data_IF_193793589243
#
_entry.id   IF_193793589243
#
_cell.length_a   1.000
_cell.length_b   1.000
_cell.length_c   1.000
_cell.angle_alpha   90.00
_cell.angle_beta   90.00
_cell.angle_gamma   90.00
#
_symmetry.space_group_name_H-M   'P 1'
#
loop_
_entity.id
_entity.type
_entity.pdbx_description
1 polymer ?
#
# COMPACT_ATOMS: atom_id res chain seq x y z
N UNK A 1 -33.61 -20.93 -0.73
CA UNK A 1 -31.86 -20.99 -0.81
C UNK A 1 -30.77 -21.94 0.51
N UNK A 2 -31.52 -22.39 1.35
CA UNK A 2 -30.56 -22.69 3.04
C UNK A 2 -30.79 -24.41 2.48
N UNK A 3 -31.95 -25.22 1.77
CA UNK A 3 -31.82 -26.52 1.65
C UNK A 3 -30.97 -27.09 0.53
N UNK A 4 -30.78 -26.19 -0.37
CA UNK A 4 -30.04 -26.80 -1.71
C UNK A 4 -28.31 -26.87 -1.37
N UNK A 5 -28.04 -25.85 -0.36
CA UNK A 5 -26.53 -25.82 -0.01
C UNK A 5 -26.26 -26.78 0.98
N UNK A 6 -27.51 -26.95 2.12
CA UNK A 6 -27.47 -28.31 2.92
C UNK A 6 -27.17 -29.70 2.27
N UNK A 7 -27.80 -29.42 1.39
CA UNK A 7 -28.04 -31.15 0.48
C UNK A 7 -26.64 -31.47 -0.17
N UNK A 8 -25.89 -30.25 -0.29
CA UNK A 8 -24.68 -30.33 -1.40
C UNK A 8 -23.31 -30.85 -0.37
N UNK A 9 -23.66 -30.34 0.79
CA UNK A 9 -22.84 -30.77 1.47
C UNK A 9 -22.65 -31.96 2.71
N UNK A 10 -24.54 -32.26 2.49
CA UNK A 10 -24.72 -33.78 2.73
C UNK A 10 -24.09 -34.69 1.90
N UNK A 11 -23.98 -34.60 0.28
CA UNK A 11 -23.36 -35.15 -0.23
C UNK A 11 -22.32 -35.39 -0.16
N UNK A 12 -21.41 -34.29 0.04
CA UNK A 12 -20.09 -34.43 0.05
C UNK A 12 -19.31 -35.14 1.40
N UNK A 13 -20.08 -35.14 2.62
CA UNK A 13 -19.71 -35.68 3.82
C UNK A 13 -19.77 -37.20 3.73
N UNK A 14 -21.26 -37.63 2.70
CA UNK A 14 -21.41 -38.82 2.29
C UNK A 14 -20.54 -39.28 1.26
N UNK A 15 -19.66 -39.09 1.16
CA UNK A 15 -18.32 -39.39 -0.28
C UNK A 15 -19.13 -39.06 -1.48
N UNK A 16 -20.09 -38.31 -1.72
CA UNK A 16 -20.72 -39.01 -3.48
C UNK A 16 -20.15 -37.82 -4.34
N UNK A 17 -19.83 -36.82 -3.60
CA UNK A 17 -19.38 -35.45 -3.99
C UNK A 17 -17.39 -35.36 -3.62
N UNK A 18 -16.67 -35.18 -4.96
CA UNK A 18 -15.44 -35.05 -4.85
C UNK A 18 -15.10 -33.35 -4.32
N UNK A 19 -13.85 -33.54 -3.98
CA UNK A 19 -13.46 -31.88 -3.49
C UNK A 19 -14.04 -30.84 -4.99
N UNK A 20 -13.67 -31.21 -5.45
CA UNK A 20 -13.57 -30.52 -7.14
C UNK A 20 -14.81 -30.35 -7.26
N UNK A 21 -16.06 -31.15 -7.32
CA UNK A 21 -17.14 -30.95 -7.69
C UNK A 21 -18.18 -30.24 -6.78
N UNK A 22 -17.95 -30.85 -5.55
CA UNK A 22 -18.42 -29.23 -4.33
C UNK A 22 -17.79 -27.90 -4.84
N UNK A 23 -16.67 -27.68 -4.76
CA UNK A 23 -16.36 -26.38 -5.56
C UNK A 23 -17.10 -25.85 -6.78
N UNK A 24 -16.92 -26.69 -7.80
CA UNK A 24 -17.98 -26.09 -8.76
C UNK A 24 -19.34 -26.22 -8.68
N UNK A 25 -19.94 -26.98 -8.06
CA UNK A 25 -21.00 -26.59 -7.55
C UNK A 25 -21.53 -25.38 -6.99
N UNK A 26 -20.57 -24.93 -5.67
CA UNK A 26 -20.78 -23.65 -5.01
C UNK A 26 -20.43 -22.89 -6.01
N UNK A 27 -19.55 -22.40 -6.77
CA UNK A 27 -19.14 -21.76 -7.79
C UNK A 27 -20.42 -21.32 -8.78
N UNK A 28 -20.93 -22.25 -9.56
CA UNK A 28 -22.32 -22.20 -10.49
C UNK A 28 -22.94 -21.78 -9.49
N UNK A 29 -23.32 -22.10 -8.00
CA UNK A 29 -24.36 -21.42 -7.50
C UNK A 29 -24.72 -19.64 -6.38
N UNK A 30 -22.82 -19.51 -7.08
CA UNK A 30 -22.34 -18.08 -6.81
C UNK A 30 -23.03 -17.54 -8.20
N UNK A 31 -22.57 -18.02 -9.29
CA UNK A 31 -23.14 -17.29 -10.68
C UNK A 31 -24.51 -17.21 -10.78
N UNK A 32 -25.33 -17.83 -10.21
CA UNK A 32 -26.69 -17.59 -10.72
C UNK A 32 -27.24 -16.59 -9.55
N UNK A 33 -26.64 -16.17 -8.63
CA UNK A 33 -27.43 -14.58 -8.23
C UNK A 33 -27.27 -13.70 -8.96
N UNK A 34 -28.51 -13.10 -9.05
CA UNK A 34 -28.93 -11.78 -9.92
C UNK A 34 -28.11 -10.80 -9.42
N UNK A 35 -27.40 -10.11 -10.64
CA UNK A 35 -26.56 -8.76 -9.93
C UNK A 35 -26.93 -8.18 -9.21
N UNK A 36 -28.53 -7.67 -9.02
CA UNK A 36 -28.77 -7.27 -7.97
C UNK A 36 -28.26 -7.13 -6.76
N UNK A 37 -28.28 -8.51 -6.47
CA UNK A 37 -27.81 -8.58 -4.79
C UNK A 37 -26.39 -8.70 -4.47
N UNK A 38 -25.36 -7.86 -5.48
CA UNK A 38 -24.33 -7.42 -5.37
C UNK A 38 -24.26 -5.96 -5.08
N UNK A 39 -25.35 -5.00 -5.53
CA UNK A 39 -25.35 -3.43 -5.62
C UNK A 39 -25.50 -3.19 -3.72
N UNK A 40 -25.89 -3.50 -2.49
CA UNK A 40 -26.12 -3.57 -1.58
C UNK A 40 -25.48 -3.72 -0.84
N UNK A 41 -23.97 -3.89 -0.78
CA UNK A 41 -22.43 -3.78 -0.17
C UNK A 41 -21.41 -2.96 -0.83
N UNK A 42 -21.58 -2.52 -1.53
CA UNK A 42 -20.64 -1.16 -2.53
C UNK A 42 -20.16 -0.22 -1.76
N UNK A 43 -21.00 0.02 -1.01
CA UNK A 43 -20.60 1.66 0.25
C UNK A 43 -20.25 1.26 1.28
N UNK A 44 -19.35 0.58 1.90
CA UNK A 44 -19.50 0.32 3.10
C UNK A 44 -19.38 1.87 3.95
N UNK A 45 -20.63 2.10 4.82
CA UNK A 45 -20.84 2.91 5.62
C UNK A 45 -21.80 4.38 5.02
N UNK A 46 -21.20 4.57 3.62
CA UNK A 46 -21.87 5.70 2.83
C UNK A 46 -23.47 5.16 2.81
N UNK A 47 -24.67 5.95 2.53
CA UNK A 47 -25.94 6.12 2.31
C UNK A 47 -25.58 6.07 0.89
N UNK A 48 -25.94 4.63 0.32
CA UNK A 48 -26.65 5.10 -0.93
C UNK A 48 -27.15 5.90 -1.66
N UNK A 49 -26.67 6.38 -2.62
CA UNK A 49 -26.79 7.53 -3.60
C UNK A 49 -26.93 9.16 -2.71
N UNK A 50 -25.85 9.06 -2.20
CA UNK A 50 -24.89 10.66 -1.50
C UNK A 50 -24.06 10.83 -2.98
N UNK A 51 -23.55 11.97 -3.32
CA UNK A 51 -22.22 11.79 -4.11
C UNK A 51 -21.26 11.26 -3.63
N UNK A 52 -20.82 10.63 -2.69
CA UNK A 52 -20.18 10.00 -1.79
C UNK A 52 -19.90 8.42 -2.13
N UNK A 53 -21.12 7.84 -2.60
CA UNK A 53 -21.26 6.49 -3.04
C UNK A 53 -22.07 6.71 -4.29
N UNK A 54 -20.78 6.99 -5.49
CA UNK A 54 -21.29 6.79 -6.71
C UNK A 54 -20.71 4.88 -7.06
N UNK A 55 -21.53 4.39 -7.79
CA UNK A 55 -21.08 2.61 -7.93
C UNK A 55 -20.83 2.75 -9.49
N UNK A 56 -20.47 3.60 -9.74
CA UNK A 56 -19.87 3.70 -11.59
C UNK A 56 -18.66 3.46 -11.00
N UNK A 57 -17.93 2.43 -12.25
CA UNK A 57 -16.89 2.31 -12.53
C UNK A 57 -16.06 2.87 -12.86
N UNK A 58 -14.78 3.59 -12.55
CA UNK A 58 -13.72 4.84 -13.00
C UNK A 58 -13.86 4.11 -14.78
N UNK A 59 -13.93 5.05 -15.60
CA UNK A 59 -13.54 5.00 -17.12
C UNK A 59 -11.73 4.56 -16.70
N UNK A 60 -11.45 3.26 -17.34
CA UNK A 60 -9.89 3.25 -17.92
C UNK A 60 -9.62 4.40 -18.50
N UNK A 61 -8.42 4.95 -18.34
CA UNK A 61 -7.68 6.27 -19.02
C UNK A 61 -7.21 6.03 -19.77
N UNK A 62 -7.16 4.43 -20.21
CA UNK A 62 -6.15 3.99 -21.59
C UNK A 62 -6.68 2.57 -21.70
N UNK A 63 -6.41 1.79 -22.78
CA UNK A 63 -6.63 0.17 -23.17
C UNK A 63 -5.19 -0.03 -22.23
N UNK A 64 -5.56 -1.54 -21.60
CA UNK A 64 -4.76 -2.00 -20.51
C UNK A 64 -3.46 -2.60 -21.64
N UNK A 65 -2.04 -2.78 -20.74
CA UNK A 65 -0.90 -2.81 -21.29
C UNK A 65 -0.68 -4.43 -21.29
N UNK A 66 -1.44 -5.57 -20.31
CA UNK A 66 -1.56 -6.45 -20.26
C UNK A 66 0.23 -7.10 -19.01
N UNK A 67 0.43 -6.00 -18.86
CA UNK A 67 1.29 -6.23 -18.15
C UNK A 67 0.99 -7.02 -16.44
N UNK A 68 2.22 -7.71 -15.47
CA UNK A 68 1.51 -8.18 -14.63
C UNK A 68 2.93 -7.63 -13.62
N UNK A 69 2.51 -7.05 -12.54
CA UNK A 69 3.82 -6.43 -11.09
C UNK A 69 3.76 -8.14 -10.68
N UNK A 70 5.10 -7.95 -10.47
CA UNK A 70 5.86 -9.17 -9.93
C UNK A 70 7.03 -8.96 -9.00
N UNK A 71 7.34 -7.91 -8.85
CA UNK A 71 7.93 -7.24 -7.31
C UNK A 71 7.61 -5.56 -6.97
N UNK A 72 7.40 -5.39 -5.54
CA UNK A 72 8.23 -4.42 -5.60
C UNK A 72 10.02 -4.23 -5.33
N UNK A 73 10.71 -3.87 -6.16
CA UNK A 73 11.60 -3.31 -5.96
C UNK A 73 12.11 -2.21 -5.06
N UNK A 74 11.66 -0.83 -4.40
CA UNK A 74 11.39 -0.35 -3.47
C UNK A 74 10.45 0.63 -3.14
N UNK A 75 9.93 1.44 -1.92
CA UNK A 75 9.58 2.63 -1.47
C UNK A 75 10.71 3.41 -1.79
N UNK A 76 10.32 5.08 -2.21
CA UNK A 76 11.53 5.65 -2.14
C UNK A 76 11.05 7.04 -1.40
N UNK A 77 11.42 7.83 -0.59
CA UNK A 77 11.29 8.48 0.21
C UNK A 77 12.47 9.74 0.82
N UNK A 78 12.21 10.81 0.60
CA UNK A 78 13.02 11.85 0.99
C UNK A 78 12.76 11.74 2.89
N UNK A 79 13.95 12.22 3.40
CA UNK A 79 13.80 12.55 5.33
C UNK A 79 15.18 13.58 5.54
N UNK A 80 14.39 14.20 6.41
CA UNK A 80 15.30 15.17 7.41
C UNK A 80 17.01 14.21 7.52
N UNK A 81 16.74 13.24 8.30
CA UNK A 81 17.84 12.62 8.90
C UNK A 81 17.60 10.93 8.80
N UNK A 82 18.05 10.47 7.48
CA UNK A 82 18.16 9.27 6.92
C UNK A 82 18.86 8.20 7.39
N UNK A 83 19.88 8.54 8.19
CA UNK A 83 20.99 7.46 8.71
C UNK A 83 20.06 7.24 10.54
N UNK A 84 19.37 8.04 11.02
CA UNK A 84 18.55 7.81 12.28
C UNK A 84 17.47 6.69 11.32
N UNK A 85 16.74 7.32 10.71
CA UNK A 85 15.76 6.20 10.03
C UNK A 85 16.30 4.92 9.43
N UNK A 86 17.12 4.66 8.80
CA UNK A 86 17.96 3.53 9.01
C UNK A 86 18.14 2.71 9.76
N UNK A 87 18.68 3.17 10.37
CA UNK A 87 19.11 2.17 12.18
C UNK A 87 17.50 2.63 12.61
N UNK A 88 16.65 2.78 12.51
CA UNK A 88 15.56 2.52 13.14
C UNK A 88 14.88 1.01 12.30
N UNK A 89 14.75 1.36 11.15
CA UNK A 89 14.12 0.36 10.66
C UNK A 89 14.56 -1.00 10.69
N UNK A 90 16.53 -1.06 10.44
CA UNK A 90 17.51 -2.09 10.85
C UNK A 90 16.96 -2.98 12.08
N UNK A 91 17.02 -1.89 13.30
CA UNK A 91 16.90 -2.66 14.53
C UNK A 91 14.82 -2.45 15.01
N UNK A 92 14.39 -1.94 14.35
CA UNK A 92 12.94 -2.50 14.30
C UNK A 92 11.88 -3.78 13.56
N UNK A 93 12.86 -3.57 12.57
CA UNK A 93 11.65 -4.63 11.37
C UNK A 93 12.86 -5.65 10.98
N UNK A 94 14.08 -5.18 11.52
CA UNK A 94 15.25 -5.98 11.24
C UNK A 94 15.70 -6.37 9.94
N UNK A 95 15.19 -4.95 9.28
CA UNK A 95 15.59 -4.95 7.95
C UNK A 95 17.66 -4.94 7.57
N UNK A 96 17.90 -5.61 6.54
CA UNK A 96 19.57 -5.36 6.23
C UNK A 96 19.13 -4.19 5.34
N UNK A 97 20.59 -2.90 5.92
CA UNK A 97 21.08 -1.98 5.27
C UNK A 97 21.70 -2.70 3.78
N UNK A 98 21.27 -2.69 2.75
CA UNK A 98 22.25 -3.32 1.92
C UNK A 98 23.46 -2.40 1.33
N UNK A 99 23.11 -0.68 1.10
CA UNK A 99 24.03 0.39 0.93
C UNK A 99 24.04 1.33 1.57
N UNK A 100 25.21 2.01 1.59
CA UNK A 100 24.58 3.47 2.15
C UNK A 100 25.73 4.35 1.81
N UNK A 101 25.61 5.34 1.06
CA UNK A 101 26.39 6.12 -0.07
C UNK A 101 26.83 7.28 0.39
N UNK A 102 26.49 7.90 1.96
CA UNK A 102 26.70 8.94 2.73
C UNK A 102 25.01 10.11 2.03
N UNK A 103 24.52 10.34 1.06
CA UNK A 103 23.49 10.67 1.07
C UNK A 103 21.99 9.93 1.13
N UNK A 104 22.02 8.69 0.85
CA UNK A 104 20.82 7.69 0.80
C UNK A 104 20.88 6.19 1.36
N UNK A 105 20.12 5.71 2.21
CA UNK A 105 20.11 4.40 2.34
C UNK A 105 19.72 3.61 1.82
N UNK A 106 19.66 2.05 1.17
CA UNK A 106 18.78 0.99 0.64
C UNK A 106 18.94 0.06 1.50
N UNK A 107 17.56 -0.13 2.17
CA UNK A 107 17.17 -1.39 2.98
C UNK A 107 16.46 -2.22 1.88
N UNK A 108 16.95 -3.60 3.07
CA UNK A 108 16.12 -4.71 2.18
C UNK A 108 14.74 -5.24 2.94
N UNK A 109 13.62 -5.24 2.20
CA UNK A 109 12.33 -5.34 3.10
C UNK A 109 12.44 -6.96 2.99
N UNK A 110 12.77 -8.05 4.16
CA UNK A 110 12.64 -9.23 4.09
C UNK A 110 13.99 -9.82 2.68
N UNK A 111 13.01 -10.21 1.73
CA UNK A 111 13.24 -11.28 0.71
C UNK A 111 12.70 -10.14 -0.47
N UNK A 112 11.84 -9.84 -0.41
CA UNK A 112 11.21 -9.36 -1.53
C UNK A 112 10.45 -7.76 -1.73
N UNK A 113 11.48 -6.77 -1.07
CA UNK A 113 11.59 -5.34 -1.68
C UNK A 113 12.42 -4.66 -0.86
N UNK A 114 12.15 -3.11 -1.20
CA UNK A 114 13.25 -2.23 -0.93
C UNK A 114 12.65 -0.58 -0.08
N UNK A 115 13.86 -0.33 0.57
CA UNK A 115 13.17 0.88 1.02
C UNK A 115 14.71 1.82 0.91
N UNK A 116 14.46 2.99 -0.24
CA UNK A 116 15.34 3.94 -0.75
C UNK A 116 15.11 5.17 0.48
N UNK A 117 15.78 5.45 1.54
CA UNK A 117 16.40 6.59 2.05
C UNK A 117 16.79 8.08 1.58
N UNK A 118 16.60 8.90 1.43
CA UNK A 118 17.11 9.67 1.27
C UNK A 118 17.24 11.08 2.26
N UNK A 119 18.56 12.04 2.00
CA UNK A 119 18.36 12.68 3.09
C UNK A 119 18.07 14.07 2.30
N UNK A 120 17.98 15.12 2.90
CA UNK A 120 17.53 16.75 2.34
C UNK A 120 16.16 16.92 2.21
N UNK A 121 15.15 16.33 3.05
CA UNK A 121 14.05 16.44 3.09
C UNK A 121 13.80 17.89 4.00
N UNK A 122 13.13 18.91 3.17
CA UNK A 122 12.83 20.10 3.62
C UNK A 122 11.39 20.58 3.66
N UNK A 123 10.66 20.25 5.28
CA UNK A 123 9.28 20.72 5.02
C UNK A 123 8.52 21.97 4.28
N UNK A 124 7.94 21.85 3.83
CA UNK A 124 6.78 22.83 2.84
C UNK A 124 6.41 24.03 4.28
N UNK A 125 7.23 25.15 3.57
CA UNK A 125 6.10 26.21 4.67
C UNK A 125 5.08 25.90 5.01
N UNK A 126 5.05 26.60 6.43
CA UNK A 126 3.23 26.34 7.09
C UNK A 126 2.22 27.09 6.08
N UNK A 127 0.99 26.55 5.84
CA UNK A 127 0.09 27.08 4.95
C UNK A 127 -0.22 28.81 6.16
N UNK A 128 -0.56 29.72 5.33
CA UNK A 128 -1.22 30.79 5.57
C UNK A 128 -2.23 30.73 6.99
N UNK A 129 -2.33 31.22 7.92
CA UNK A 129 -3.13 31.08 9.27
C UNK A 129 -4.24 30.94 9.18
N UNK A 130 -4.85 31.43 7.62
CA UNK A 130 -6.16 31.33 6.81
C UNK A 130 -6.64 30.02 6.30
N UNK A 131 -5.85 29.25 5.57
CA UNK A 131 -5.62 28.53 5.35
C UNK A 131 -5.63 26.77 6.34
N UNK A 132 -5.19 26.80 7.39
CA UNK A 132 -4.48 26.15 8.65
C UNK A 132 -6.08 25.07 8.49
N UNK A 133 -5.75 23.82 8.51
CA UNK A 133 -7.49 23.21 9.03
C UNK A 133 -7.43 22.82 10.36
N UNK A 134 -8.67 23.34 10.86
CA UNK A 134 -9.51 22.98 11.94
C UNK A 134 -8.36 21.51 12.80
N UNK A 135 -8.14 22.29 13.97
CA UNK A 135 -7.31 21.21 15.17
C UNK A 135 -8.93 20.15 15.05
N UNK A 136 -8.71 18.58 14.42
CA UNK A 136 -10.11 17.90 15.49
C UNK A 136 -10.31 17.33 13.90
N UNK A 137 -9.77 16.40 13.06
CA UNK A 137 -10.08 15.32 12.66
C UNK A 137 -10.23 14.29 13.54
N UNK A 138 -11.22 13.27 13.44
CA UNK A 138 -11.54 12.12 13.98
C UNK A 138 -10.99 11.16 14.44
N UNK A 139 -10.14 11.19 15.59
CA UNK A 139 -9.66 10.12 16.14
C UNK A 139 -7.71 10.16 16.07
N UNK A 140 -7.13 11.02 16.28
CA UNK A 140 -5.78 11.03 15.97
C UNK A 140 -5.67 12.49 16.58
N UNK A 141 -4.70 12.34 17.81
CA UNK A 141 -3.91 13.22 18.76
C UNK A 141 -3.31 13.89 17.49
N UNK A 142 -2.39 15.29 17.92
CA UNK A 142 -1.49 15.79 16.94
C UNK A 142 -0.83 14.80 16.49
N UNK A 143 -0.64 14.88 15.23
CA UNK A 143 0.10 14.15 14.60
C UNK A 143 2.04 14.88 14.55
N UNK A 144 2.61 14.35 14.95
CA UNK A 144 4.05 14.86 14.85
C UNK A 144 4.49 15.15 13.35
N UNK A 145 4.86 16.57 13.43
CA UNK A 145 5.78 17.07 12.50
C UNK A 145 6.09 16.00 11.56
N UNK A 146 6.10 16.08 10.28
CA UNK A 146 6.56 14.48 9.63
C UNK A 146 7.73 15.98 8.82
N UNK A 147 9.01 14.89 8.80
CA UNK A 147 10.23 15.69 8.27
C UNK A 147 10.76 14.80 7.31
N UNK A 148 9.68 14.08 6.58
CA UNK A 148 9.73 12.91 5.45
C UNK A 148 8.55 12.97 4.78
N UNK A 149 8.86 12.39 3.77
CA UNK A 149 7.93 12.49 2.40
C UNK A 149 8.60 11.17 1.20
N UNK A 150 7.70 9.71 1.80
CA UNK A 150 7.59 8.95 0.17
C UNK A 150 7.12 9.80 -1.12
N UNK A 151 8.11 9.31 -2.10
CA UNK A 151 8.32 10.65 -3.33
C UNK A 151 8.32 9.85 -4.12
N UNK A 152 8.26 8.11 -4.20
CA UNK A 152 8.18 7.19 -5.49
C UNK A 152 7.58 6.19 -4.40
N UNK A 153 7.47 4.95 -5.74
CA UNK A 153 7.64 3.35 -5.76
C UNK A 153 8.04 2.98 -7.04
N UNK A 154 9.19 1.90 -7.01
CA UNK A 154 9.60 1.29 -8.24
C UNK A 154 8.82 -0.54 -8.26
N UNK A 155 8.05 -0.46 -9.28
CA UNK A 155 7.94 -2.19 -9.58
C UNK A 155 7.96 -2.55 -10.93
N UNK A 156 8.67 -4.25 -10.40
CA UNK A 156 9.39 -4.64 -11.40
C UNK A 156 7.91 -5.42 -12.12
N UNK A 157 7.78 -5.48 -13.63
CA UNK A 157 6.80 -5.96 -14.46
C UNK A 157 7.72 -7.53 -15.06
N UNK A 158 6.13 -7.88 -15.60
CA UNK A 158 6.76 -9.22 -16.37
C UNK A 158 7.27 -9.32 -17.87
N UNK A 159 7.74 -10.12 -18.56
CA UNK A 159 7.76 -9.52 -19.84
C UNK A 159 8.52 -8.42 -20.30
N UNK A 160 9.33 -7.67 -19.63
CA UNK A 160 10.24 -6.34 -19.81
C UNK A 160 11.03 -6.92 -21.11
N UNK A 161 10.67 -5.48 -22.41
CA UNK A 161 11.45 -5.07 -23.29
C UNK A 161 11.43 -3.53 -23.55
N UNK A 162 12.27 -3.07 -22.74
CA UNK A 162 12.26 -1.91 -23.10
C UNK A 162 11.84 -0.68 -24.22
N UNK A 163 12.08 -1.04 -25.00
CA UNK A 163 11.60 -0.76 -26.09
C UNK A 163 10.26 -0.67 -26.37
N UNK A 164 9.60 -1.54 -26.41
CA UNK A 164 8.34 -1.82 -25.73
C UNK A 164 7.42 -1.61 -24.87
N UNK A 165 8.42 -1.65 -23.97
CA UNK A 165 7.94 -0.41 -22.56
C UNK A 165 7.33 0.86 -22.60
N UNK A 166 8.59 1.35 -23.19
CA UNK A 166 8.57 3.06 -23.30
C UNK A 166 7.64 3.10 -24.29
N UNK A 167 7.52 2.75 -26.15
CA UNK A 167 7.03 2.73 -26.79
C UNK A 167 5.06 2.84 -25.94
N UNK A 168 4.31 1.44 -25.00
CA UNK A 168 3.29 1.24 -24.76
C UNK A 168 3.45 2.41 -23.55
N UNK A 169 4.08 2.92 -22.94
CA UNK A 169 3.91 4.17 -22.30
C UNK A 169 3.48 5.63 -22.82
N UNK A 170 4.75 5.96 -24.11
CA UNK A 170 4.44 6.93 -25.11
C UNK A 170 2.77 6.91 -25.34
N UNK A 171 2.52 5.88 -25.90
CA UNK A 171 0.87 5.65 -26.63
C UNK A 171 -0.10 5.95 -25.58
N UNK A 172 0.06 5.42 -24.38
CA UNK A 172 -0.43 5.88 -23.68
C UNK A 172 -0.78 7.72 -23.23
N UNK A 173 0.01 8.60 -23.52
CA UNK A 173 0.17 9.75 -23.45
C UNK A 173 1.03 9.92 -21.85
N UNK A 174 2.24 9.02 -21.55
CA UNK A 174 2.95 9.22 -20.62
C UNK A 174 4.50 9.72 -20.91
N UNK A 175 4.56 10.29 -19.89
CA UNK A 175 6.41 10.40 -20.82
C UNK A 175 7.17 9.65 -19.83
N UNK A 176 7.68 8.87 -20.49
CA UNK A 176 8.66 7.90 -20.05
C UNK A 176 10.34 8.47 -19.43
N UNK A 177 10.89 8.24 -18.63
CA UNK A 177 12.46 8.81 -18.06
C UNK A 177 13.33 7.48 -17.85
N UNK A 178 14.11 7.23 -18.24
CA UNK A 178 15.22 6.49 -18.37
C UNK A 178 15.55 6.55 -17.01
N UNK A 179 15.74 5.56 -16.20
CA UNK A 179 16.66 5.36 -15.00
C UNK A 179 17.15 3.97 -14.91
N UNK A 180 18.69 3.66 -15.35
CA UNK A 180 19.24 2.47 -16.08
C UNK A 180 20.21 2.05 -15.00
N UNK A 181 20.76 1.45 -13.93
CA UNK A 181 21.60 1.10 -13.42
C UNK A 181 22.15 -0.43 -13.42
N UNK A 182 23.12 -0.75 -14.66
CA UNK A 182 23.57 -1.70 -14.75
C UNK A 182 22.57 -2.84 -15.81
N UNK A 183 22.20 -3.65 -15.19
CA UNK A 183 21.14 -4.10 -16.18
C UNK A 183 19.69 -4.11 -15.56
N UNK A 184 19.31 -3.39 -14.51
CA UNK A 184 18.58 -2.94 -13.71
C UNK A 184 18.06 -1.39 -14.62
N UNK A 185 16.91 -2.14 -15.34
CA UNK A 185 16.56 -1.35 -16.26
C UNK A 185 15.07 -0.38 -15.93
N UNK A 186 14.96 1.03 -16.15
CA UNK A 186 13.30 1.43 -15.71
C UNK A 186 12.84 2.47 -15.87
N UNK A 187 12.00 3.27 -16.01
CA UNK A 187 11.12 4.22 -16.20
C UNK A 187 10.58 4.86 -15.86
N UNK A 188 10.81 6.06 -15.31
CA UNK A 188 9.90 6.98 -14.60
C UNK A 188 8.45 7.38 -15.54
N UNK A 189 7.06 7.72 -14.39
CA UNK A 189 6.10 7.93 -15.07
C UNK A 189 5.48 8.88 -14.39
N UNK A 190 4.71 9.26 -14.38
CA UNK A 190 3.72 10.60 -13.52
C UNK A 190 2.16 9.14 -13.01
N UNK A 191 1.76 9.65 -12.59
CA UNK A 191 0.56 9.17 -12.35
C UNK A 191 -0.38 10.45 -12.21
N UNK A 192 -2.14 10.01 -12.01
CA UNK A 192 -2.59 10.77 -12.31
C UNK A 192 -2.56 12.47 -11.54
N UNK A 193 -2.15 12.40 -9.68
CA UNK A 193 -1.73 13.27 -9.03
C UNK A 193 -0.39 13.35 -9.39
N UNK A 194 0.53 13.27 -9.95
CA UNK A 194 1.98 13.60 -10.62
C UNK A 194 2.55 12.44 -9.38
N UNK A 195 2.50 11.67 -8.76
CA UNK A 195 3.16 10.84 -7.84
C UNK A 195 4.33 9.81 -8.65
N UNK A 196 5.87 9.59 -8.26
CA UNK A 196 6.22 9.04 -9.23
C UNK A 196 6.18 8.13 -9.09
N UNK A 197 5.71 7.13 -10.51
CA UNK A 197 5.83 5.43 -10.52
C UNK A 197 7.15 5.41 -11.40
N UNK A 198 7.93 4.31 -10.99
CA UNK A 198 8.67 3.83 -11.72
C UNK A 198 8.38 2.20 -11.93
N UNK A 199 8.68 1.66 -13.17
CA UNK A 199 8.25 0.80 -13.79
C UNK A 199 9.76 -0.07 -13.88
N UNK A 200 9.75 -1.11 -14.20
CA UNK A 200 11.25 -1.62 -14.29
C UNK A 200 11.07 -3.09 -14.99
N UNK A 201 12.30 -3.85 -14.98
CA UNK A 201 12.16 -5.12 -15.82
C UNK A 201 13.02 -5.67 -13.98
N UNK A 202 12.79 -5.25 -12.82
CA UNK A 202 13.33 -6.09 -11.43
C UNK A 202 12.33 -7.34 -11.57
N UNK A 203 12.96 -8.18 -10.50
CA UNK A 203 12.85 -9.62 -10.15
C UNK A 203 13.37 -10.03 -9.06
N UNK A 204 12.64 -10.93 -8.55
CA UNK A 204 13.84 -11.59 -7.24
C UNK A 204 15.17 -11.43 -6.93
N UNK A 205 15.63 -11.75 -8.55
CA UNK A 205 17.30 -11.69 -8.72
C UNK A 205 17.69 -10.45 -9.16
N UNK A 206 17.41 -9.70 -9.78
CA UNK A 206 17.47 -8.15 -10.41
C UNK A 206 17.07 -7.11 -10.04
N UNK A 207 17.52 -6.86 -9.00
CA UNK A 207 17.04 -6.09 -7.99
C UNK A 207 17.85 -4.39 -8.17
N UNK A 208 17.58 -3.52 -8.29
CA UNK A 208 18.29 -1.56 -8.34
C UNK A 208 19.51 -2.03 -7.19
N UNK A 209 20.68 -1.89 -7.73
CA UNK A 209 21.70 -1.83 -6.85
C UNK A 209 22.39 -0.25 -6.66
N UNK A 210 22.08 -0.20 -5.18
CA UNK A 210 22.71 0.94 -5.02
C UNK A 210 24.33 1.04 -4.66
N UNK A 211 25.41 1.74 -4.43
CA UNK A 211 26.32 1.81 -4.51
C UNK A 211 26.95 0.92 -3.35
N UNK A 212 27.84 -0.12 -3.74
CA UNK A 212 27.83 -1.05 -2.01
C UNK A 212 29.25 -0.11 -1.20
N UNK A 213 28.61 0.50 -0.28
CA UNK A 213 29.51 1.14 0.58
C UNK A 213 28.87 1.27 1.84
N UNK A 214 30.10 1.32 3.02
CA UNK A 214 30.13 1.82 4.22
C UNK A 214 28.35 1.37 4.63
N UNK A 215 28.54 1.01 6.08
CA UNK A 215 27.25 0.86 7.48
C UNK A 215 26.84 2.29 7.42
N UNK A 216 25.67 2.70 7.61
CA UNK A 216 25.08 3.69 8.26
C UNK A 216 25.96 4.33 9.32
N UNK A 217 26.57 5.39 9.62
CA UNK A 217 26.87 5.83 10.76
C UNK A 217 26.35 5.89 12.25
N UNK A 218 24.62 6.10 11.56
CA UNK A 218 23.75 6.17 12.82
C UNK A 218 23.61 4.82 14.00
N UNK A 219 24.11 5.04 15.12
CA UNK A 219 23.86 4.38 16.27
C UNK A 219 22.59 3.58 16.33
N UNK A 220 22.53 2.37 16.27
CA UNK A 220 21.18 1.69 16.28
C UNK A 220 20.42 2.07 17.73
N UNK A 221 19.18 2.81 17.71
CA UNK A 221 18.14 3.44 19.04
C UNK A 221 17.94 2.45 19.93
N UNK A 222 18.01 1.44 19.46
CA UNK A 222 17.23 0.28 20.57
C UNK A 222 17.78 -1.16 20.09
N UNK A 223 17.86 -1.74 21.07
CA UNK A 223 18.33 -3.56 20.51
C UNK A 223 17.77 -4.34 19.34
N UNK A 224 17.95 -4.71 18.38
CA UNK A 224 17.51 -5.06 17.49
C UNK A 224 16.17 -6.27 17.53
N UNK A 225 14.72 -6.55 17.13
CA UNK A 225 13.89 -7.43 17.31
C UNK A 225 14.37 -8.22 16.41
N UNK A 226 13.77 -9.88 16.98
CA UNK A 226 13.81 -10.86 16.12
C UNK A 226 12.63 -11.05 14.88
N UNK A 227 11.91 -9.79 14.69
CA UNK A 227 11.03 -9.97 13.61
C UNK A 227 11.15 -10.55 12.07
N UNK A 228 10.50 -10.68 10.99
CA UNK A 228 10.70 -10.98 9.95
C UNK A 228 9.67 -10.26 8.88
N UNK A 229 9.59 -9.58 8.64
CA UNK A 229 8.42 -8.91 7.95
C UNK A 229 8.50 -10.25 6.80
N UNK A 230 7.00 -10.57 6.22
CA UNK A 230 6.50 -11.57 5.34
C UNK A 230 6.21 -11.24 4.37
N UNK A 231 4.67 -10.23 4.42
CA UNK A 231 4.35 -9.69 3.60
C UNK A 231 3.93 -8.09 3.47
N UNK A 232 3.86 -7.69 2.36
CA UNK A 232 2.91 -6.02 2.23
C UNK A 232 1.57 -6.21 2.29
N UNK A 233 1.15 -6.36 4.01
CA UNK A 233 -0.07 -6.11 4.08
C UNK A 233 -0.89 -5.05 3.27
N UNK A 234 -0.70 -3.40 3.58
CA UNK A 234 -1.16 -2.56 2.45
C UNK A 234 -0.38 -1.10 2.52
N UNK A 235 -0.13 -0.26 1.14
CA UNK A 235 0.10 0.75 1.18
C UNK A 235 -1.58 1.38 1.29
N UNK A 236 -1.25 2.89 2.44
CA UNK A 236 -2.14 3.58 2.20
C UNK A 236 -1.91 4.83 1.43
N UNK A 237 -2.89 4.90 0.29
CA UNK A 237 -2.38 5.69 -0.95
C UNK A 237 -3.17 6.85 -0.80
N UNK A 238 -3.35 8.07 0.11
CA UNK A 238 -4.20 9.07 -0.31
C UNK A 238 -3.65 9.83 -2.11
N UNK A 239 -5.15 9.83 -2.74
CA UNK A 239 -5.24 10.74 -3.46
C UNK A 239 -5.95 11.37 -3.86
N UNK A 240 -6.29 12.73 -5.03
CA UNK A 240 -7.52 13.22 -5.53
C UNK A 240 -8.78 12.73 -5.83
N UNK A 241 -8.33 11.71 -6.75
CA UNK A 241 -9.56 11.18 -7.14
C UNK A 241 -8.90 9.29 -7.22
N UNK A 242 -9.45 8.57 -5.98
CA UNK A 242 -8.97 7.07 -5.98
C UNK A 242 -9.60 6.37 -7.04
N UNK A 243 -10.66 6.93 -7.65
CA UNK A 243 -11.63 5.62 -8.60
C UNK A 243 -11.00 6.16 -9.94
N UNK A 244 -10.26 6.85 -10.28
CA UNK A 244 -9.09 7.38 -11.54
C UNK A 244 -7.83 6.68 -11.61
N UNK A 245 -7.12 6.75 -10.24
CA UNK A 245 -5.84 6.11 -9.87
C UNK A 245 -6.00 4.97 -9.53
N UNK A 246 -6.88 4.61 -9.31
CA UNK A 246 -7.13 3.01 -9.51
C UNK A 246 -7.27 2.11 -10.60
N UNK A 247 -8.13 2.95 -11.61
CA UNK A 247 -8.39 2.63 -12.68
C UNK A 247 -7.52 2.82 -13.87
N UNK A 248 -6.11 3.76 -13.35
CA UNK A 248 -5.10 3.93 -13.72
C UNK A 248 -3.69 2.95 -13.54
N UNK A 249 -3.83 2.35 -12.48
CA UNK A 249 -2.84 1.52 -11.70
C UNK A 249 -3.24 0.05 -12.42
N UNK A 250 -4.58 0.01 -12.88
CA UNK A 250 -5.48 -1.34 -12.81
C UNK A 250 -5.08 -1.53 -14.46
N UNK A 251 -5.16 -0.45 -15.03
CA UNK A 251 -4.74 0.11 -16.96
C UNK A 251 -3.33 -0.31 -16.87
N UNK A 252 -2.62 -0.17 -16.02
CA UNK A 252 -0.90 0.20 -16.31
C UNK A 252 -0.37 -1.10 -15.75
N UNK A 253 -0.54 -1.21 -14.67
CA UNK A 253 0.17 -2.64 -13.69
C UNK A 253 -0.30 -4.04 -13.88
N UNK A 254 -1.82 -3.96 -14.10
CA UNK A 254 -2.52 -5.23 -13.83
C UNK A 254 -2.78 -5.35 -12.87
N UNK A 255 -3.02 -3.98 -11.46
CA UNK A 255 -3.21 -4.20 -10.18
C UNK A 255 -4.91 -4.75 -10.08
N UNK A 256 -5.14 -5.55 -9.48
CA UNK A 256 -6.46 -6.28 -9.53
C UNK A 256 -7.89 -4.92 -8.51
N UNK A 257 -8.23 -4.66 -9.00
CA UNK A 257 -9.46 -3.89 -8.12
C UNK A 257 -10.18 -4.63 -7.10
N UNK A 258 -9.89 -4.24 -5.92
CA UNK A 258 -10.85 -4.92 -4.90
C UNK A 258 -12.14 -4.01 -5.15
N UNK A 259 -12.60 -4.27 -4.00
CA UNK A 259 -14.02 -3.30 -3.46
C UNK A 259 -14.11 -2.01 -3.16
N UNK A 260 -15.04 -1.50 -4.46
CA UNK A 260 -15.17 -0.17 -4.10
C UNK A 260 -15.64 0.41 -2.35
N UNK A 261 -15.46 0.81 -1.30
CA UNK A 261 -16.40 1.37 -0.77
C UNK A 261 -16.68 2.68 -0.61
N UNK A 262 -16.63 3.13 -1.86
CA UNK A 262 -17.20 4.61 -2.02
C UNK A 262 -16.10 5.92 -1.45
N UNK A 263 -15.32 5.83 -0.90
CA UNK A 263 -14.39 6.82 0.05
C UNK A 263 -12.66 6.01 -0.60
N UNK A 264 -12.30 5.20 -1.04
CA UNK A 264 -11.49 4.02 -1.09
C UNK A 264 -11.27 2.73 -2.15
N UNK A 265 -10.68 2.32 -2.87
CA UNK A 265 -10.35 1.16 -3.74
C UNK A 265 -9.09 0.54 -3.19
N UNK A 266 -9.57 -0.56 -2.43
CA UNK A 266 -8.76 -1.81 -2.24
C UNK A 266 -8.20 -2.51 -3.49
N UNK A 267 -7.19 -2.11 -3.81
CA UNK A 267 -6.43 -3.09 -5.17
C UNK A 267 -5.30 -4.19 -4.66
N UNK A 268 -5.54 -5.19 -5.53
CA UNK A 268 -4.12 -6.43 -4.85
C UNK A 268 -3.15 -6.09 -6.43
N UNK A 269 -2.12 -5.93 -5.67
CA UNK A 269 -0.31 -6.27 -6.43
C UNK A 269 0.11 -7.66 -6.83
N UNK A 270 -0.55 -8.17 -7.35
CA UNK A 270 -0.31 -9.43 -7.67
C UNK A 270 -0.47 -10.50 -6.76
N UNK A 271 1.09 -11.52 -6.44
CA UNK A 271 1.35 -12.12 -5.31
C UNK A 271 2.62 -11.13 -4.33
N UNK A 272 2.31 -9.57 -3.97
CA UNK A 272 3.13 -9.20 -3.44
C UNK A 272 2.35 -8.46 -2.38
N UNK A 273 1.14 -8.00 -2.52
CA UNK A 273 0.45 -7.31 -1.48
C UNK A 273 -0.55 -6.14 -1.44
N UNK A 274 -1.00 -5.48 -0.93
CA UNK A 274 -1.96 -4.63 -1.34
C UNK A 274 -1.63 -2.94 -1.12
N UNK A 275 -2.58 -2.55 -1.95
CA UNK A 275 -2.88 -0.89 -1.59
C UNK A 275 -4.17 -0.50 -1.67
N UNK A 276 -4.48 0.34 -0.71
CA UNK A 276 -5.62 1.39 -0.44
C UNK A 276 -5.53 2.47 -0.93
N UNK A 277 -6.29 2.80 -1.96
CA UNK A 277 -6.62 4.26 -2.94
C UNK A 277 -7.36 4.84 -2.01
N UNK A 278 -7.33 5.68 -1.68
CA UNK A 278 -8.06 6.49 -0.90
C UNK A 278 -8.43 7.95 -1.31
N UNK A 279 -9.66 8.73 -1.19
CA UNK A 279 -9.54 9.88 -1.47
C UNK A 279 -9.07 10.50 -0.33
N UNK A 280 -8.35 11.74 -0.62
CA UNK A 280 -6.94 12.37 -0.02
C UNK A 280 -7.74 13.24 0.86
N UNK A 281 -7.90 13.51 2.34
CA UNK A 281 -8.98 14.10 3.05
C UNK A 281 -8.09 15.14 3.77
N UNK A 282 -8.00 16.35 2.31
CA UNK A 282 -7.51 17.79 2.34
C UNK A 282 -8.75 18.80 2.70
N UNK A 283 -10.02 18.54 1.90
CA UNK A 283 -11.12 19.35 2.07
C UNK A 283 -12.57 19.18 3.16
N UNK A 284 -12.16 20.67 3.60
CA UNK A 284 -13.89 20.41 4.59
C UNK A 284 -15.03 20.08 3.81
N UNK A 285 -15.34 19.32 4.10
CA UNK A 285 -17.19 18.72 3.29
C UNK A 285 -17.91 19.85 3.12
N UNK A 286 -18.20 21.28 3.81
CA UNK A 286 -18.53 21.79 3.82
C UNK A 286 -18.16 23.38 3.47
N UNK A 287 -17.61 23.56 2.58
CA UNK A 287 -16.48 24.10 1.73
C UNK A 287 -17.30 24.51 0.59
N UNK A 288 -18.00 25.81 0.64
CA UNK A 288 -18.52 26.12 -0.99
C UNK A 288 -17.21 25.78 -1.77
N UNK A 289 -17.81 25.25 -3.20
CA UNK A 289 -16.54 25.28 -4.29
C UNK A 289 -16.17 26.45 -4.35
N UNK A 290 -14.69 25.86 -4.34
CA UNK A 290 -13.70 27.49 -4.58
C UNK A 290 -13.50 27.58 -5.83
N UNK A 291 -13.65 28.38 -6.84
CA UNK A 291 -13.60 29.03 -7.73
C UNK A 291 -12.24 28.67 -8.73
N UNK A 292 -11.50 27.47 -7.45
CA UNK A 292 -9.94 26.96 -8.36
C UNK A 292 -10.02 25.44 -7.64
N UNK A 293 -9.80 24.68 -8.42
CA UNK A 293 -9.63 22.93 -8.28
C UNK A 293 -8.51 23.08 -7.16
N UNK A 294 -8.92 22.45 -6.18
CA UNK A 294 -7.51 22.43 -5.42
C UNK A 294 -6.61 21.23 -6.23
N UNK A 295 -5.02 21.69 -6.59
CA UNK A 295 -4.03 21.28 -6.59
C UNK A 295 -4.08 19.71 -6.38
N UNK A 296 -3.66 18.89 -7.33
CA UNK A 296 -3.82 17.57 -7.32
C UNK A 296 -2.86 16.89 -6.56
N UNK A 297 -2.80 16.09 -5.90
CA UNK A 297 -1.94 15.41 -4.87
C UNK A 297 -1.94 14.42 -4.42
N UNK A 298 -0.64 13.72 -4.52
CA UNK A 298 -0.62 12.63 -3.92
C UNK A 298 0.26 11.97 -3.01
N UNK A 299 -0.53 11.36 -1.75
CA UNK A 299 0.50 10.52 -0.52
C UNK A 299 0.50 9.43 0.21
N UNK A 300 1.00 9.20 0.47
CA UNK A 300 1.01 7.64 1.08
C UNK A 300 0.99 8.17 2.95
N UNK A 301 0.12 7.75 3.40
CA UNK A 301 -0.73 7.68 4.93
C UNK A 301 0.49 7.43 5.51
N UNK A 302 0.69 5.81 4.95
CA UNK A 302 1.11 4.72 5.94
C UNK A 302 1.80 3.23 5.20
N UNK A 303 2.20 2.62 5.57
CA UNK A 303 2.40 1.11 5.12
C UNK A 303 2.84 0.52 6.12
N UNK A 304 1.29 -0.67 5.89
CA UNK A 304 2.04 -1.92 6.77
C UNK A 304 2.28 -3.04 6.28
N UNK A 305 2.96 -3.15 7.10
CA UNK A 305 4.15 -4.93 7.31
C UNK A 305 3.14 -5.91 8.07
N UNK A 306 3.23 -7.23 7.11
CA UNK A 306 2.68 -8.77 8.29
C UNK A 306 4.54 -8.95 8.50
N UNK A 307 4.14 -9.57 9.75
CA UNK A 307 4.97 -9.96 10.28
C UNK A 307 5.21 -11.27 10.94
N UNK A 308 5.62 -12.64 10.86
CA UNK A 308 5.88 -13.91 11.23
C UNK A 308 5.50 -13.83 12.49
N UNK A 309 4.63 -15.05 13.16
CA UNK A 309 4.73 -15.22 14.56
C UNK A 309 4.03 -14.25 14.98
N UNK A 310 3.39 -13.24 14.65
CA UNK A 310 2.46 -11.76 15.19
C UNK A 310 1.46 -12.18 15.98
N UNK A 311 1.91 -12.31 17.48
CA UNK A 311 0.80 -11.81 19.27
C UNK A 311 0.97 -10.80 19.60
N UNK A 312 -0.54 -10.03 19.46
CA UNK A 312 -0.38 -8.37 19.83
C UNK A 312 0.07 -8.56 21.53
N UNK A 313 -0.09 -9.23 22.22
CA UNK A 313 0.79 -8.47 23.77
C UNK A 313 2.01 -8.79 23.84
N UNK A 314 2.96 -9.54 22.44
CA UNK A 314 4.35 -9.70 22.49
C UNK A 314 4.69 -8.75 21.15
N UNK A 315 3.91 -8.15 20.52
CA UNK A 315 4.62 -6.82 19.22
C UNK A 315 4.00 -5.57 20.25
N UNK A 316 3.14 -5.31 21.24
CA UNK A 316 2.68 -4.36 22.01
C UNK A 316 4.29 -4.37 23.01
N UNK A 317 4.62 -5.24 23.72
CA UNK A 317 5.29 -5.48 24.84
C UNK A 317 6.90 -5.02 24.11
N UNK A 318 7.14 -5.31 22.86
CA UNK A 318 8.44 -4.89 22.03
C UNK A 318 8.27 -3.09 21.64
N UNK A 319 7.35 -2.99 21.11
CA UNK A 319 7.03 -1.58 20.89
C UNK A 319 7.39 -1.15 22.34
N UNK A 320 6.69 -1.10 23.43
CA UNK A 320 6.91 -0.35 24.57
C UNK A 320 8.27 -0.52 25.47
N UNK A 321 8.76 -1.96 25.21
CA UNK A 321 9.99 -1.74 25.91
C UNK A 321 11.14 -0.98 24.97
N UNK A 322 10.56 -0.68 24.21
CA UNK A 322 11.07 0.38 22.81
C UNK A 322 11.05 1.95 23.17
N UNK A 323 10.27 2.11 24.38
CA UNK A 323 9.36 3.52 24.16
C UNK A 323 8.39 3.93 22.93
N UNK A 324 8.58 3.22 22.14
CA UNK A 324 7.74 3.48 20.78
C UNK A 324 5.74 3.20 21.23
N UNK A 325 5.08 4.05 20.81
CA UNK A 325 3.68 3.96 21.29
C UNK A 325 3.28 2.80 20.25
N UNK A 326 2.39 2.11 20.74
CA UNK A 326 1.45 1.13 19.75
C UNK A 326 0.25 1.57 20.32
N UNK A 327 -0.46 1.83 19.01
CA UNK A 327 -1.88 2.23 18.59
C UNK A 327 -2.32 1.01 17.56
N UNK A 328 -3.05 0.52 18.53
CA UNK A 328 -4.25 -0.50 18.28
C UNK A 328 -4.88 -0.14 16.81
N UNK A 329 -5.13 -1.27 15.67
CA UNK A 329 -5.70 -0.76 14.81
C UNK A 329 -6.26 -2.37 14.12
N UNK A 330 -7.35 -2.66 14.53
CA UNK A 330 -8.54 -4.19 13.88
C UNK A 330 -9.08 -3.61 13.43
N UNK A 331 -8.80 -2.87 12.29
CA UNK A 331 -9.74 -2.24 10.98
C UNK A 331 -11.13 -1.81 11.02
N UNK A 332 -11.38 -2.09 12.20
CA UNK A 332 -12.91 -1.27 12.62
C UNK A 332 -12.91 -1.16 14.17
N UNK A 333 -14.02 -1.31 14.84
CA UNK A 333 -14.29 -1.59 16.20
C UNK A 333 -14.11 -3.18 16.57
N UNK A 334 -13.51 -2.94 17.53
CA UNK A 334 -13.24 -4.87 18.23
C UNK A 334 -12.31 -5.10 19.27
N UNK A 335 -11.78 -5.77 19.93
CA UNK A 335 -10.60 -6.01 20.78
C UNK A 335 -9.96 -6.59 19.82
N UNK A 336 -7.80 -6.42 19.87
CA UNK A 336 -7.46 -6.29 19.35
C UNK A 336 -6.89 -7.95 19.58
N UNK A 337 -7.55 -8.99 20.44
CA UNK A 337 -7.25 -10.25 20.16
C UNK A 337 -8.26 -10.96 19.74
N UNK A 338 -9.47 -10.58 19.56
CA UNK A 338 -10.62 -11.35 19.20
C UNK A 338 -10.95 -10.60 17.33
N UNK A 339 -9.96 -9.78 17.20
CA UNK A 339 -10.55 -9.10 15.48
C UNK A 339 -10.25 -10.29 14.48
N UNK A 340 -10.35 -10.21 13.65
CA UNK A 340 -10.22 -10.82 12.47
C UNK A 340 -8.56 -10.37 11.96
N UNK A 341 -8.50 -8.74 11.98
CA UNK A 341 -7.05 -7.59 11.86
C UNK A 341 -6.67 -7.37 12.68
N UNK A 342 -5.42 -7.56 13.14
CA UNK A 342 -4.72 -7.34 13.72
C UNK A 342 -3.65 -6.64 13.74
N UNK A 343 -3.34 -5.18 14.47
CA UNK A 343 -2.33 -4.85 13.87
C UNK A 343 -1.67 -3.67 15.10
N UNK A 344 -0.82 -3.11 14.97
CA UNK A 344 0.22 -1.70 15.36
C UNK A 344 0.47 -1.01 14.75
N UNK A 345 0.27 0.64 15.02
CA UNK A 345 1.35 1.87 14.95
C UNK A 345 1.85 1.95 15.25
N UNK A 346 3.17 2.79 14.82
CA UNK A 346 4.00 3.10 15.34
C UNK A 346 4.82 4.44 14.43
N UNK A 347 5.31 5.81 15.34
CA UNK A 347 5.75 6.47 14.54
C UNK A 347 7.52 6.38 14.73
N UNK A 348 7.73 6.49 12.80
CA UNK A 348 9.39 6.66 12.88
C UNK A 348 10.02 7.83 13.41
N UNK A 349 11.29 8.07 13.05
CA UNK A 349 12.01 9.07 13.69
C UNK A 349 11.95 10.21 13.09
N UNK A 350 11.48 10.36 11.62
CA UNK A 350 10.83 10.98 10.66
C UNK A 350 9.44 11.58 10.86
N UNK A 351 8.63 11.06 11.55
CA UNK A 351 7.05 11.34 11.68
C UNK A 351 6.17 10.22 10.61
N UNK A 352 6.99 9.53 10.25
CA UNK A 352 6.46 8.03 9.30
C UNK A 352 5.73 7.46 10.47
N UNK A 353 4.12 7.03 9.86
CA UNK A 353 3.28 5.97 10.59
C UNK A 353 3.71 4.56 9.99
N UNK A 354 4.15 3.91 10.61
CA UNK A 354 4.58 2.70 10.28
C UNK A 354 3.54 1.79 11.21
N UNK A 355 2.85 0.49 10.32
CA UNK A 355 2.12 -0.19 10.49
C UNK A 355 2.68 -2.02 10.58
N UNK A 356 2.33 -2.46 11.76
CA UNK A 356 2.72 -3.62 12.00
C UNK A 356 1.63 -4.84 12.15
N UNK A 357 1.70 -5.51 11.40
CA UNK A 357 0.46 -6.39 11.47
C UNK A 357 0.46 -8.07 11.27
N UNK A 358 -0.76 -8.77 11.73
CA UNK A 358 -0.45 -10.06 11.27
C UNK A 358 -0.77 -10.70 10.32
N UNK A 359 -1.08 -10.13 9.25
CA UNK A 359 -1.37 -10.38 7.76
C UNK A 359 -0.11 -11.02 7.07
N UNK A 360 -0.47 -12.28 6.44
CA UNK A 360 0.64 -12.97 5.47
C UNK A 360 -0.41 -13.06 4.29
N UNK A 361 0.29 -13.36 3.53
CA UNK A 361 -0.29 -14.22 1.84
C UNK A 361 -1.28 -15.33 2.19
N UNK A 362 -1.06 -15.55 3.19
CA UNK A 362 -2.90 -16.94 3.66
C UNK A 362 -3.12 -16.66 4.38
N UNK A 363 -3.40 -15.21 5.05
CA UNK A 363 -4.98 -15.05 5.82
C UNK A 363 -4.93 -13.47 5.22
N UNK A 364 -5.08 -12.99 4.20
CA UNK A 364 -5.15 -11.84 3.89
C UNK A 364 -6.25 -11.11 3.53
N UNK A 365 -7.10 -12.20 3.70
CA UNK A 365 -8.87 -12.55 2.87
C UNK A 365 -9.64 -12.61 4.48
N UNK A 366 -8.93 -12.74 5.78
CA UNK A 366 -9.71 -13.36 6.89
C UNK A 366 -10.40 -12.68 7.25
#
# INVERSE_FOLDING_TARGET
MSIELTNLFDEFDRGRLSRRQLLQALGIAVALRPAAAFAQGQCGGARAGTPECDPTPAKLPFEPTGWNTVLLDHFSCQVADYPKEAAYYAALMNWKIRSDDGKQAVLDIGDWGGLVLRGGFQAPPPPPASDAPPAGGRGGGPRAPRNAAFDGFCWGIDAWDAKKVETALRTRGLTPVADNHGDFQSFHVKDPDGFDLQISNGNRKNRRQGPATGQTTAPAPFETTSWKTVWLDHISFEVSNYKETAAFYHALLGWKLGTDEGSQNQCEIGDIGDIIIRRGGGGNRSAAPSARPPARRAAMGHISFGIAGFEPDAVKGELTRRGLTAREDTGGRGDIHTASYKSYHTTTPNGFDLQISATTKANRWA
#
